data_IF_303716357388
#
_entry.id   IF_303716357388
#
_cell.length_a   1.000
_cell.length_b   1.000
_cell.length_c   1.000
_cell.angle_alpha   90.00
_cell.angle_beta   90.00
_cell.angle_gamma   90.00
#
_symmetry.space_group_name_H-M   'P 1'
#
loop_
_entity.id
_entity.type
_entity.pdbx_description
1 polymer ?
#
# COMPACT_ATOMS: atom_id res chain seq x y z
N UNK A 1 1.79 60.16 -13.43
CA UNK A 1 2.47 59.33 -12.25
C UNK A 1 1.71 58.41 -11.64
N UNK A 2 1.10 57.41 -11.95
CA UNK A 2 0.59 56.02 -11.17
C UNK A 2 1.35 55.35 -9.37
N UNK A 3 1.17 56.02 -8.53
CA UNK A 3 1.79 55.36 -7.25
C UNK A 3 1.55 53.99 -7.28
N UNK A 4 2.56 53.54 -7.36
CA UNK A 4 2.71 52.15 -6.91
C UNK A 4 2.54 51.35 -5.46
N UNK A 5 1.13 51.51 -5.13
CA UNK A 5 0.78 50.84 -3.69
C UNK A 5 1.76 50.10 -3.36
N UNK A 6 2.99 49.94 -2.47
CA UNK A 6 3.68 49.10 -2.11
C UNK A 6 2.83 48.39 -0.89
N UNK A 7 3.13 47.24 -0.90
CA UNK A 7 2.80 46.12 0.49
C UNK A 7 3.34 46.14 1.31
N UNK A 8 1.81 46.64 2.64
CA UNK A 8 2.29 47.15 3.54
C UNK A 8 3.25 45.81 4.73
N UNK A 9 4.40 46.20 5.67
CA UNK A 9 4.93 45.36 6.34
C UNK A 9 4.01 44.42 7.20
N UNK A 10 2.60 45.23 7.33
CA UNK A 10 1.87 44.75 8.38
C UNK A 10 1.29 43.18 7.65
N UNK A 11 0.48 43.57 6.68
CA UNK A 11 0.15 42.43 5.53
C UNK A 11 0.59 41.56 5.20
N UNK A 12 2.02 41.49 5.37
CA UNK A 12 3.17 40.33 5.11
C UNK A 12 3.00 39.79 6.28
N UNK A 13 3.03 40.38 7.36
CA UNK A 13 3.04 39.36 8.95
C UNK A 13 1.72 38.97 9.20
N UNK A 14 0.58 39.51 8.80
CA UNK A 14 -1.09 38.93 8.72
C UNK A 14 -0.62 37.80 8.09
N UNK A 15 -0.36 37.94 6.83
CA UNK A 15 -0.53 36.53 6.15
C UNK A 15 0.13 35.41 6.38
N UNK A 16 1.54 35.12 6.97
CA UNK A 16 2.20 34.42 7.21
C UNK A 16 1.70 34.03 8.32
N UNK A 17 0.77 34.70 9.61
CA UNK A 17 0.29 34.50 10.84
C UNK A 17 -0.91 33.68 10.70
N UNK A 18 -1.69 33.68 9.43
CA UNK A 18 -2.66 33.17 9.00
C UNK A 18 -2.50 31.74 8.09
N UNK A 19 -1.27 31.65 7.63
CA UNK A 19 -1.14 30.55 6.90
C UNK A 19 -0.69 29.76 8.20
N UNK A 20 0.38 30.48 9.27
CA UNK A 20 0.80 29.58 9.88
C UNK A 20 -0.12 28.73 10.92
N UNK A 21 -1.00 29.53 11.43
CA UNK A 21 -2.33 28.53 12.15
C UNK A 21 -3.19 28.07 11.37
N UNK A 22 -3.80 28.14 9.95
CA UNK A 22 -4.17 27.31 8.98
C UNK A 22 -3.02 25.68 8.77
N UNK A 23 -1.72 25.97 8.61
CA UNK A 23 -0.76 24.86 8.77
C UNK A 23 -0.68 24.24 10.06
N UNK A 24 -0.85 24.78 11.10
CA UNK A 24 -0.56 23.98 12.07
C UNK A 24 -2.02 23.13 12.63
N UNK A 25 -3.03 23.42 11.99
CA UNK A 25 -4.31 22.38 12.42
C UNK A 25 -4.57 21.31 10.94
N UNK A 26 -3.90 22.01 9.40
CA UNK A 26 -4.06 20.80 8.47
C UNK A 26 -3.13 20.10 8.44
N UNK A 27 -1.46 20.26 8.74
CA UNK A 27 -0.58 18.84 8.46
C UNK A 27 -0.58 18.24 9.70
N UNK A 28 -0.77 18.11 10.85
CA UNK A 28 -1.36 17.16 11.29
C UNK A 28 -2.85 16.18 10.94
N UNK A 29 -4.13 16.55 10.30
CA UNK A 29 -4.84 15.81 9.85
C UNK A 29 -4.23 14.95 8.34
N UNK A 30 -3.41 16.15 7.44
CA UNK A 30 -3.07 15.33 6.18
C UNK A 30 -2.35 13.81 6.89
N UNK A 31 -1.09 13.86 7.51
CA UNK A 31 -0.51 13.13 7.81
C UNK A 31 -1.60 11.69 8.67
N UNK A 32 -2.41 12.47 9.27
CA UNK A 32 -2.84 10.99 10.25
C UNK A 32 -4.01 10.31 7.85
N UNK A 33 -4.31 11.41 7.49
CA UNK A 33 -5.15 10.97 6.36
C UNK A 33 -4.16 9.64 5.61
N UNK A 34 -2.91 10.11 5.22
CA UNK A 34 -2.05 9.60 4.41
C UNK A 34 -1.61 8.37 5.31
N UNK A 35 -1.60 7.90 6.74
CA UNK A 35 -1.34 7.26 7.15
C UNK A 35 -2.75 5.97 6.79
N UNK A 36 -3.79 6.78 6.84
CA UNK A 36 -4.96 5.66 7.07
C UNK A 36 -5.09 5.32 5.49
N UNK A 37 -5.06 6.49 4.49
CA UNK A 37 -4.78 5.73 3.06
C UNK A 37 -3.89 4.71 2.25
N UNK A 38 -2.86 5.18 3.42
CA UNK A 38 -1.51 3.83 3.17
C UNK A 38 -2.05 2.31 3.80
N UNK A 39 -2.74 2.52 4.81
CA UNK A 39 -3.19 1.18 5.30
C UNK A 39 -4.46 0.36 4.42
N UNK A 40 -5.37 1.46 4.31
CA UNK A 40 -6.16 1.00 3.25
C UNK A 40 -5.93 0.03 2.17
N UNK A 41 -4.55 1.22 1.69
CA UNK A 41 -4.59 0.73 0.27
C UNK A 41 -2.87 -0.66 0.45
N UNK A 42 -2.79 -1.15 1.66
CA UNK A 42 -1.75 -2.36 2.12
C UNK A 42 -2.82 -3.42 2.21
N UNK A 43 -4.43 -3.10 3.07
CA UNK A 43 -5.24 -4.04 3.06
C UNK A 43 -6.17 -4.36 1.75
N UNK A 44 -6.56 -3.64 0.61
CA UNK A 44 -6.75 -3.62 -0.39
C UNK A 44 -6.03 -4.48 -0.98
N UNK A 45 -4.68 -4.49 -1.04
CA UNK A 45 -3.93 -5.35 -2.19
C UNK A 45 -3.24 -7.09 -1.55
N UNK A 46 -3.59 -7.19 -0.44
CA UNK A 46 -3.63 -8.08 0.44
C UNK A 46 -5.10 -8.97 -0.10
N UNK A 47 -6.21 -8.39 0.12
CA UNK A 47 -7.39 -8.38 -0.44
C UNK A 47 -7.33 -9.36 -1.87
N UNK A 48 -6.96 -8.43 -2.93
CA UNK A 48 -6.55 -8.79 -3.99
C UNK A 48 -5.88 -10.00 -4.32
N UNK A 49 -4.64 -10.27 -3.51
CA UNK A 49 -3.91 -11.23 -3.40
C UNK A 49 -4.91 -12.59 -3.17
N UNK A 50 -6.05 -12.18 -2.11
CA UNK A 50 -6.49 -13.31 -1.64
C UNK A 50 -7.57 -13.96 -2.86
N UNK A 51 -7.90 -12.66 -3.57
CA UNK A 51 -8.86 -13.43 -4.37
C UNK A 51 -8.65 -13.83 -5.31
N UNK A 52 -7.06 -13.40 -5.78
CA UNK A 52 -6.22 -14.00 -6.86
C UNK A 52 -6.21 -15.46 -6.34
N UNK A 53 -6.01 -15.96 -5.24
CA UNK A 53 -5.14 -17.31 -5.24
C UNK A 53 -6.60 -17.85 -5.04
N UNK A 54 -8.26 -17.51 -4.61
CA UNK A 54 -9.20 -18.06 -4.95
C UNK A 54 -9.63 -18.68 -6.31
N UNK A 55 -9.24 -17.68 -7.84
CA UNK A 55 -9.20 -17.99 -8.57
C UNK A 55 -8.26 -18.66 -9.45
N UNK A 56 -6.94 -18.66 -8.76
CA UNK A 56 -5.75 -19.53 -9.34
C UNK A 56 -6.36 -21.03 -9.00
N UNK A 57 -6.88 -21.36 -7.42
CA UNK A 57 -7.06 -22.25 -7.03
C UNK A 57 -8.60 -23.14 -8.22
N UNK A 58 -9.05 -22.81 -8.24
CA UNK A 58 -10.27 -22.86 -9.49
C UNK A 58 -9.59 -23.04 -10.34
N UNK A 59 -8.62 -22.64 -11.24
CA UNK A 59 -7.66 -22.78 -12.34
C UNK A 59 -7.22 -23.76 -12.59
N UNK A 60 -6.03 -24.21 -11.62
CA UNK A 60 -5.38 -25.24 -11.80
C UNK A 60 -5.64 -26.10 -10.80
N UNK A 61 -7.07 -26.41 -10.32
CA UNK A 61 -7.41 -27.11 -9.59
C UNK A 61 -6.73 -27.95 -8.61
N UNK A 62 -5.80 -26.90 -7.83
CA UNK A 62 -4.70 -27.12 -6.67
C UNK A 62 -3.91 -26.01 -6.25
N UNK A 63 -3.59 -26.00 -5.62
CA UNK A 63 -3.08 -24.98 -4.21
C UNK A 63 -2.01 -23.79 -5.51
N UNK A 64 -1.84 -23.20 -5.90
CA UNK A 64 -0.73 -22.16 -6.98
C UNK A 64 0.25 -22.11 -6.06
N UNK A 65 1.51 -22.30 -6.46
CA UNK A 65 2.91 -21.64 -6.21
C UNK A 65 2.69 -20.40 -5.96
N UNK A 66 3.83 -19.52 -5.45
CA UNK A 66 3.92 -18.30 -5.06
C UNK A 66 3.97 -17.63 -6.31
N UNK A 67 5.66 -18.30 -7.31
CA UNK A 67 5.60 -17.82 -9.02
C UNK A 67 3.73 -18.10 -9.86
N UNK A 68 3.39 -18.80 -9.30
CA UNK A 68 2.09 -18.88 -10.04
C UNK A 68 1.15 -17.75 -9.45
N UNK A 69 0.93 -17.66 -8.37
CA UNK A 69 -0.14 -16.50 -8.04
C UNK A 69 0.27 -15.32 -8.72
N UNK A 70 1.30 -14.98 -8.27
CA UNK A 70 2.03 -13.61 -8.89
C UNK A 70 0.96 -13.64 -10.66
N UNK A 71 0.80 -14.62 -11.31
CA UNK A 71 0.48 -14.59 -12.76
C UNK A 71 -0.73 -14.49 -12.64
N UNK A 72 -1.83 -14.62 -11.45
CA UNK A 72 -2.83 -14.26 -11.53
C UNK A 72 -3.46 -13.12 -10.78
N UNK A 73 -2.41 -12.29 -9.78
CA UNK A 73 -2.84 -10.88 -9.30
C UNK A 73 -2.65 -10.07 -10.04
N UNK A 74 -1.71 -10.09 -10.92
CA UNK A 74 -1.27 -9.26 -12.45
C UNK A 74 -1.96 -7.67 -12.27
N UNK A 75 -0.77 -7.41 -11.82
CA UNK A 75 -0.68 -5.83 -11.57
C UNK A 75 1.01 -4.84 -12.19
N UNK A 76 1.18 -4.08 -12.02
CA UNK A 76 2.48 -3.15 -12.18
C UNK A 76 3.32 -3.32 -11.23
N UNK A 77 4.26 -3.67 -10.56
CA UNK A 77 5.31 -4.06 -9.41
C UNK A 77 4.82 -5.30 -8.51
N UNK A 78 3.97 -6.02 -9.21
CA UNK A 78 3.64 -7.41 -8.61
C UNK A 78 4.36 -8.62 -9.13
N UNK A 79 5.19 -9.44 -8.18
CA UNK A 79 6.10 -10.44 -7.73
C UNK A 79 6.35 -11.30 -6.96
N UNK A 80 6.76 -12.60 -7.33
CA UNK A 80 6.65 -13.54 -6.47
C UNK A 80 8.16 -13.27 -5.21
N UNK A 81 7.81 -13.66 -4.17
CA UNK A 81 8.68 -13.53 -3.26
C UNK A 81 9.26 -14.71 -2.62
N UNK A 82 10.09 -14.74 -1.61
CA UNK A 82 10.85 -16.17 -1.23
C UNK A 82 9.45 -16.36 -0.03
N UNK A 83 8.83 -15.25 0.53
CA UNK A 83 7.72 -15.38 1.92
C UNK A 83 6.50 -14.88 1.28
N UNK A 84 6.23 -14.43 0.36
CA UNK A 84 4.90 -14.25 -0.27
C UNK A 84 4.92 -13.31 -1.60
N UNK A 85 3.73 -12.06 -1.69
CA UNK A 85 3.61 -12.12 -3.30
C UNK A 85 4.08 -10.05 -3.05
N UNK A 86 4.92 -9.39 -3.83
CA UNK A 86 5.37 -8.26 -3.71
C UNK A 86 4.30 -7.81 -4.46
N UNK A 87 4.02 -6.28 -3.93
CA UNK A 87 3.15 -5.41 -4.33
C UNK A 87 3.95 -3.89 -4.08
N UNK A 88 3.70 -3.33 -4.71
CA UNK A 88 4.08 -1.83 -4.86
C UNK A 88 2.69 -0.61 -4.80
N UNK A 89 3.12 -0.09 -3.41
CA UNK A 89 2.04 0.52 -2.65
C UNK A 89 3.14 1.92 -2.85
N UNK A 90 2.27 3.46 -3.62
CA UNK A 90 3.33 4.63 -3.55
C UNK A 90 4.85 4.78 -3.50
N UNK A 91 4.95 3.37 -4.67
CA UNK A 91 6.77 3.52 -4.91
C UNK A 91 7.17 2.24 -3.58
N UNK A 92 6.80 2.13 -2.63
CA UNK A 92 7.68 1.28 -1.80
C UNK A 92 6.85 -0.34 -2.13
N UNK A 93 7.90 -1.37 -1.92
CA UNK A 93 7.81 -2.60 -2.02
C UNK A 93 6.88 -3.25 -1.03
N UNK A 94 5.98 -3.62 -0.74
CA UNK A 94 5.85 -4.40 0.43
C UNK A 94 4.95 -5.79 0.19
N UNK A 95 4.92 -6.95 1.02
CA UNK A 95 5.38 -8.44 1.29
C UNK A 95 3.70 -8.86 1.74
N UNK A 96 3.03 -9.23 1.11
CA UNK A 96 1.83 -9.91 1.17
C UNK A 96 2.06 -11.35 1.17
N UNK A 97 2.11 -11.80 3.23
CA UNK A 97 2.10 -13.14 3.49
C UNK A 97 1.80 -14.10 2.76
N UNK A 98 2.56 -15.25 2.33
CA UNK A 98 2.01 -16.57 1.79
C UNK A 98 2.52 -17.46 2.76
N UNK A 99 1.34 -18.64 3.52
CA UNK A 99 1.98 -19.37 3.89
C UNK A 99 1.58 -20.98 3.38
N UNK A 100 2.43 -22.25 3.92
CA UNK A 100 2.38 -23.26 3.14
C UNK A 100 1.41 -24.17 4.00
N UNK A 101 0.39 -23.76 5.13
CA UNK A 101 -0.31 -24.49 5.58
C UNK A 101 -1.89 -23.89 5.84
N UNK A 102 -3.08 -24.67 5.97
CA UNK A 102 -4.17 -23.77 5.72
C UNK A 102 -4.77 -23.14 7.19
N UNK A 103 -3.85 -23.01 8.18
CA UNK A 103 -3.69 -22.46 9.30
C UNK A 103 -2.75 -20.92 9.11
N UNK A 104 -2.19 -20.65 7.91
CA UNK A 104 -1.45 -19.69 7.86
C UNK A 104 -0.13 -19.06 8.96
N UNK A 105 0.26 -19.95 9.21
CA UNK A 105 1.07 -20.38 10.72
C UNK A 105 2.47 -20.42 10.20
N UNK A 106 3.04 -21.31 9.07
CA UNK A 106 4.16 -21.76 8.66
C UNK A 106 4.11 -20.79 7.29
N UNK A 107 4.91 -19.80 7.56
CA UNK A 107 5.39 -18.85 6.46
C UNK A 107 6.27 -19.43 5.11
N UNK A 108 5.89 -19.38 3.93
CA UNK A 108 6.37 -20.24 2.67
C UNK A 108 7.78 -19.62 2.70
N UNK A 109 9.16 -20.31 2.35
CA UNK A 109 10.52 -19.58 2.31
C UNK A 109 11.02 -19.78 0.96
N UNK A 110 10.36 -20.66 -0.25
CA UNK A 110 11.18 -20.36 -1.57
C UNK A 110 9.57 -19.57 -2.65
N UNK A 111 10.07 -19.28 -3.61
CA UNK A 111 8.58 -18.75 -4.84
C UNK A 111 8.14 -19.71 -5.28
N UNK A 112 8.93 -21.14 -5.00
CA UNK A 112 8.42 -22.36 -5.56
C UNK A 112 7.48 -23.00 -4.55
N UNK A 113 7.26 -23.10 -3.53
CA UNK A 113 6.42 -23.36 -2.69
C UNK A 113 4.97 -23.16 -2.62
N UNK A 114 4.11 -24.23 -2.15
CA UNK A 114 2.49 -24.07 -2.58
C UNK A 114 1.84 -23.03 -1.41
N UNK A 115 1.41 -22.48 -2.26
CA UNK A 115 0.71 -21.68 -1.21
C UNK A 115 -0.91 -21.72 -1.00
N UNK A 116 -1.06 -22.17 0.60
CA UNK A 116 -2.17 -22.97 0.90
C UNK A 116 -3.13 -21.61 2.06
N UNK A 117 -2.31 -20.73 2.26
CA UNK A 117 -3.00 -19.80 2.27
C UNK A 117 -2.42 -18.32 2.31
N UNK A 118 -2.99 -17.10 2.06
CA UNK A 118 -2.89 -15.77 2.34
C UNK A 118 -3.31 -14.78 3.28
N UNK A 119 -1.84 -14.26 3.96
CA UNK A 119 -2.18 -13.40 5.11
C UNK A 119 -2.41 -11.79 4.23
N UNK A 120 -1.79 -11.02 5.94
CA UNK A 120 -1.62 -9.57 5.53
C UNK A 120 -0.27 -8.67 5.03
N UNK A 121 -0.61 -7.65 4.81
CA UNK A 121 0.77 -6.80 4.65
C UNK A 121 1.26 -6.41 5.89
N UNK A 122 2.78 -6.91 6.13
CA UNK A 122 2.92 -6.41 7.43
C UNK A 122 2.86 -4.74 7.95
#
# INVERSE_FOLDING_TARGET
MQKAKGFTLIELVIVIVIIGILAAIAVPKFVDLSDDANAAAKKGMAGAVKSSHAIAIADLKRFPTNTELATYVNGDGVSAAATGINVSIDGTTHVVATYSDANCSSQISAASETVECVGEIP
#
